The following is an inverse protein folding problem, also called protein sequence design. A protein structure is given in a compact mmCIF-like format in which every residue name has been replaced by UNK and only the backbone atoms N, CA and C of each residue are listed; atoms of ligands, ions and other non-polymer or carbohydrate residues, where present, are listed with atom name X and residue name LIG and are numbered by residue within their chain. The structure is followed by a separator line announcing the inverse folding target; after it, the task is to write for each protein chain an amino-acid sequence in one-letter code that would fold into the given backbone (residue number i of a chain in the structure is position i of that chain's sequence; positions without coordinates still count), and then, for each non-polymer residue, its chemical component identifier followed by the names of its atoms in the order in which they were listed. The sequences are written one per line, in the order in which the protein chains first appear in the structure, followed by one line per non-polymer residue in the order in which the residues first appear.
data_IF_662944290214
#
_entry.id   IF_662944290214
#
_cell.length_a   1.000
_cell.length_b   1.000
_cell.length_c   1.000
_cell.angle_alpha   90.00
_cell.angle_beta   90.00
_cell.angle_gamma   90.00
#
_symmetry.space_group_name_H-M   'P 1'
#
loop_
_entity.id
_entity.type
_entity.pdbx_description
1 polymer ?
#
# COMPACT_ATOMS: atom_id res chain seq x y z
N UNK A 1 -20.86 8.97 5.06
CA UNK A 1 -19.40 9.01 5.07
C UNK A 1 -18.50 9.44 3.94
N UNK A 2 -18.90 9.08 2.78
CA UNK A 2 -18.31 9.54 1.35
C UNK A 2 -18.22 11.49 1.96
N UNK A 3 -18.97 11.53 2.37
CA UNK A 3 -19.36 13.25 2.60
C UNK A 3 -18.83 13.77 3.58
N UNK A 4 -17.99 12.85 4.75
CA UNK A 4 -17.41 13.25 6.05
C UNK A 4 -15.38 13.08 5.58
N UNK A 5 -15.19 12.24 4.46
CA UNK A 5 -14.33 12.31 4.26
C UNK A 5 -13.67 13.40 3.13
N UNK A 6 -14.54 13.94 2.35
CA UNK A 6 -14.57 15.34 1.53
C UNK A 6 -14.55 16.66 2.78
N UNK A 7 -15.53 16.59 3.67
CA UNK A 7 -15.31 17.76 4.94
C UNK A 7 -14.15 17.63 5.57
N UNK A 8 -13.76 16.78 5.59
CA UNK A 8 -12.31 16.32 6.43
C UNK A 8 -11.17 16.68 5.76
N UNK A 9 -11.40 16.39 4.33
CA UNK A 9 -10.25 16.27 2.99
C UNK A 9 -10.20 18.02 2.91
N UNK A 10 -11.06 18.82 2.83
CA UNK A 10 -11.29 20.26 2.59
C UNK A 10 -10.50 21.17 3.46
N UNK A 11 -10.29 21.20 4.67
CA UNK A 11 -9.94 22.27 5.71
C UNK A 11 -8.68 21.71 5.96
N UNK A 12 -8.24 20.36 5.74
CA UNK A 12 -6.67 20.08 5.42
C UNK A 12 -5.94 20.24 4.35
N UNK A 13 -6.60 19.94 3.06
CA UNK A 13 -5.97 20.75 1.91
C UNK A 13 -5.86 22.16 2.02
N UNK A 14 -6.80 23.00 2.04
CA UNK A 14 -6.23 24.22 3.05
C UNK A 14 -5.24 24.90 3.65
N UNK A 15 -4.89 24.51 4.88
CA UNK A 15 -4.04 24.26 5.62
C UNK A 15 -2.59 24.04 4.83
N UNK A 16 -2.48 23.12 4.54
CA UNK A 16 -1.16 22.31 3.07
C UNK A 16 -1.25 23.47 2.35
N UNK A 17 -2.09 23.79 1.68
CA UNK A 17 -1.87 25.15 0.75
C UNK A 17 -1.52 26.57 1.18
N UNK A 18 -2.06 26.80 2.40
CA UNK A 18 -1.24 28.06 3.02
C UNK A 18 0.21 27.75 3.49
N UNK A 19 0.74 26.55 4.56
CA UNK A 19 2.02 26.25 4.47
C UNK A 19 2.66 25.75 3.44
N UNK A 20 2.27 26.06 1.98
CA UNK A 20 2.97 25.80 0.65
C UNK A 20 2.91 27.46 0.32
N UNK A 21 2.19 28.25 0.27
CA UNK A 21 2.27 29.85 -0.07
C UNK A 21 3.47 30.70 0.79
N UNK A 22 3.45 30.06 2.31
CA UNK A 22 4.48 30.47 3.45
C UNK A 22 6.07 29.63 3.03
N UNK A 23 5.92 28.70 2.16
CA UNK A 23 7.24 28.51 2.12
C UNK A 23 7.93 29.07 0.53
N UNK A 24 6.91 29.29 0.00
CA UNK A 24 6.89 29.98 -1.20
C UNK A 24 7.74 31.57 -1.33
N UNK A 25 7.27 32.28 0.07
CA UNK A 25 8.20 33.19 0.55
C UNK A 25 8.84 33.51 1.76
N UNK A 26 9.25 32.30 2.22
CA UNK A 26 10.24 32.06 3.19
C UNK A 26 11.43 32.60 2.80
N UNK A 27 12.20 33.34 3.48
CA UNK A 27 13.86 33.48 2.49
C UNK A 27 14.88 33.23 3.78
N UNK A 28 14.22 32.73 5.04
CA UNK A 28 15.25 31.68 5.37
C UNK A 28 15.47 29.73 4.99
N UNK A 29 16.24 29.45 4.78
CA UNK A 29 16.08 27.87 4.97
C UNK A 29 15.71 27.06 5.98
N UNK A 30 15.68 27.75 7.44
CA UNK A 30 15.10 27.12 8.29
C UNK A 30 13.94 27.04 8.33
N UNK A 31 13.14 28.04 8.30
CA UNK A 31 11.55 28.22 7.34
C UNK A 31 10.93 27.39 6.77
N UNK A 32 11.97 27.07 5.57
CA UNK A 32 11.55 26.06 3.97
C UNK A 32 11.49 24.63 4.60
N UNK A 33 12.28 24.45 5.95
CA UNK A 33 12.60 23.07 6.22
C UNK A 33 11.50 22.93 7.43
N UNK A 34 10.98 24.08 7.78
CA UNK A 34 9.91 23.77 8.99
C UNK A 34 8.64 23.74 7.93
N UNK A 35 8.38 24.46 6.76
CA UNK A 35 7.29 24.61 6.67
C UNK A 35 7.33 22.72 5.83
N UNK A 36 8.03 22.65 5.07
CA UNK A 36 8.32 21.29 4.84
C UNK A 36 7.59 19.78 5.67
N UNK A 37 8.75 20.00 6.62
CA UNK A 37 7.96 19.29 7.85
C UNK A 37 6.95 19.30 8.33
N UNK A 38 6.29 20.31 8.36
CA UNK A 38 4.40 20.86 8.57
C UNK A 38 3.88 20.28 7.44
N UNK A 39 3.86 20.17 5.99
CA UNK A 39 3.59 19.72 4.64
C UNK A 39 3.96 18.16 5.20
N UNK A 40 4.56 17.58 5.30
CA UNK A 40 4.88 15.85 6.00
C UNK A 40 3.71 15.79 7.23
N UNK A 41 3.95 16.17 8.04
CA UNK A 41 2.91 15.98 9.33
C UNK A 41 1.63 16.02 8.78
N UNK A 42 1.23 16.66 8.13
CA UNK A 42 -0.53 17.55 7.54
C UNK A 42 -0.90 16.03 6.60
N UNK A 43 0.26 15.81 5.21
CA UNK A 43 0.00 14.63 4.38
C UNK A 43 -0.06 12.87 5.66
N UNK A 44 0.85 13.06 6.25
CA UNK A 44 0.66 12.05 7.26
C UNK A 44 -0.49 12.07 7.75
N UNK A 45 -1.44 12.81 8.75
CA UNK A 45 -2.74 13.10 9.44
C UNK A 45 -3.70 12.65 8.06
N UNK A 46 -3.80 13.05 6.92
CA UNK A 46 -4.52 13.00 6.13
C UNK A 46 -4.84 11.85 5.78
N UNK A 47 -3.85 10.98 5.76
CA UNK A 47 -3.44 9.74 5.45
C UNK A 47 -3.97 8.46 6.47
N UNK A 48 -3.76 8.75 7.63
CA UNK A 48 -4.24 8.42 8.89
C UNK A 48 -5.54 8.42 8.98
N UNK A 49 -6.65 9.07 8.47
CA UNK A 49 -7.60 9.50 8.99
C UNK A 49 -8.51 9.31 7.48
N UNK A 50 -8.42 8.79 6.19
CA UNK A 50 -8.85 8.71 4.89
C UNK A 50 -8.49 6.82 5.21
N UNK A 51 -7.29 6.30 6.06
CA UNK A 51 -7.19 5.11 6.23
C UNK A 51 -8.65 4.73 7.54
N UNK A 52 -8.79 5.52 8.46
CA UNK A 52 -9.82 5.15 9.43
C UNK A 52 -10.98 5.20 8.97
N UNK A 53 -11.23 5.82 7.77
CA UNK A 53 -12.59 6.00 6.96
C UNK A 53 -13.28 5.08 6.34
N UNK A 54 -12.02 4.52 5.55
CA UNK A 54 -11.46 3.12 4.78
C UNK A 54 -12.20 1.82 5.65
N UNK A 55 -11.89 2.27 7.10
CA UNK A 55 -11.54 0.49 7.92
C UNK A 55 -13.20 0.98 8.42
N UNK A 56 -14.29 1.79 8.78
CA UNK A 56 -15.27 2.00 8.81
C UNK A 56 -16.16 2.08 7.94
N UNK A 57 -16.30 1.49 6.63
CA UNK A 57 -17.22 2.00 5.40
C UNK A 57 -17.00 0.89 5.20
N UNK A 58 -18.45 0.19 4.90
CA UNK A 58 -18.57 -0.98 4.49
C UNK A 58 -19.00 -0.47 2.77
N UNK A 59 -18.47 -0.26 1.92
CA UNK A 59 -18.95 0.01 0.59
C UNK A 59 -18.74 -0.86 -0.25
N UNK A 60 -20.41 -1.29 -0.98
CA UNK A 60 -20.17 -2.19 -2.26
C UNK A 60 -19.35 -1.54 -3.05
N UNK A 61 -18.53 -1.87 -3.43
CA UNK A 61 -17.60 -1.03 -4.61
C UNK A 61 -18.01 -1.77 -5.64
N UNK A 62 -17.95 -0.49 -7.13
CA UNK A 62 -18.45 -1.61 -8.17
C UNK A 62 -17.35 -2.39 -8.91
N UNK A 63 -17.70 -3.51 -8.38
CA UNK A 63 -16.32 -4.26 -9.10
C UNK A 63 -16.61 -4.53 -11.04
N UNK A 64 -15.60 -4.19 -11.83
CA UNK A 64 -15.62 -4.87 -13.09
C UNK A 64 -14.47 -5.57 -13.84
N UNK A 65 -13.98 -5.84 -14.59
CA UNK A 65 -13.30 -7.02 -15.20
C UNK A 65 -11.74 -6.57 -15.33
N UNK A 66 -10.94 -6.47 -14.36
CA UNK A 66 -9.25 -5.88 -14.09
C UNK A 66 -8.88 -6.44 -14.81
N UNK A 67 -7.45 -6.16 -15.50
CA UNK A 67 -6.66 -6.92 -16.05
C UNK A 67 -5.35 -7.03 -14.64
N UNK A 68 -5.18 -7.81 -14.23
CA UNK A 68 -4.18 -7.93 -12.90
C UNK A 68 -2.84 -7.57 -13.66
N UNK A 69 -2.90 -8.41 -14.51
CA UNK A 69 -0.86 -8.52 -14.89
C UNK A 69 -0.80 -7.01 -15.24
N UNK A 70 -1.55 -6.12 -16.09
CA UNK A 70 -1.81 -4.90 -16.78
C UNK A 70 -1.74 -3.91 -15.65
N UNK A 71 -2.20 -4.12 -14.30
CA UNK A 71 -2.08 -3.03 -13.63
C UNK A 71 -0.64 -3.14 -12.54
N UNK A 72 0.16 -4.56 -12.19
CA UNK A 72 0.98 -4.62 -11.93
C UNK A 72 2.26 -4.34 -12.72
N UNK A 73 2.17 -3.93 -14.26
CA UNK A 73 3.05 -4.27 -14.71
C UNK A 73 3.06 -2.17 -15.14
N UNK A 74 2.49 -1.57 -14.60
CA UNK A 74 2.23 -0.44 -14.44
C UNK A 74 2.77 -0.06 -12.98
N UNK A 75 2.19 -0.80 -12.13
CA UNK A 75 2.76 -0.36 -10.85
C UNK A 75 4.24 -0.31 -10.71
N UNK A 76 4.92 -1.79 -11.70
CA UNK A 76 6.35 -1.93 -11.26
C UNK A 76 6.91 -1.04 -11.75
N UNK A 77 6.24 -0.33 -13.12
CA UNK A 77 7.06 0.79 -13.76
C UNK A 77 7.17 2.35 -13.63
N UNK A 78 5.87 2.71 -12.63
CA UNK A 78 6.00 3.97 -11.51
C UNK A 78 6.91 3.78 -11.00
N UNK A 79 7.60 2.71 -9.88
CA UNK A 79 8.47 2.67 -9.03
C UNK A 79 9.78 2.25 -9.27
N UNK A 80 9.87 1.58 -10.66
CA UNK A 80 11.39 1.53 -10.91
C UNK A 80 11.91 3.06 -11.60
N UNK A 81 11.58 3.62 -11.88
CA UNK A 81 11.25 5.15 -12.05
C UNK A 81 11.51 6.33 -10.66
N UNK A 82 10.75 5.87 -9.74
CA UNK A 82 9.99 6.44 -8.42
C UNK A 82 11.76 6.66 -7.53
N UNK A 83 11.58 7.41 -6.57
CA UNK A 83 12.78 7.23 -5.60
C UNK A 83 13.02 6.15 -5.01
N UNK A 84 12.09 5.22 -4.66
CA UNK A 84 12.35 4.13 -3.97
C UNK A 84 12.70 3.19 -4.80
N UNK A 85 13.15 3.24 -6.33
CA UNK A 85 14.00 2.63 -7.36
C UNK A 85 15.63 2.35 -6.52
N UNK A 86 16.33 3.14 -5.47
CA UNK A 86 17.58 3.67 -4.85
C UNK A 86 17.42 2.38 -3.55
N UNK A 87 16.19 2.29 -3.12
CA UNK A 87 16.17 1.49 -2.45
C UNK A 87 15.68 0.06 -1.88
N UNK A 88 15.29 -0.41 -3.24
CA UNK A 88 15.15 -1.86 -3.45
C UNK A 88 14.65 -1.98 -5.51
N UNK A 89 15.00 -3.39 -5.99
CA UNK A 89 15.05 -3.28 -7.00
C UNK A 89 13.82 -4.16 -6.98
N UNK A 90 12.88 -3.75 -8.04
CA UNK A 90 11.14 -4.42 -8.01
C UNK A 90 10.69 -5.20 -9.16
N UNK A 91 10.72 -5.92 -8.99
CA UNK A 91 10.40 -7.48 -10.36
C UNK A 91 9.19 -7.14 -10.37
N UNK A 92 8.46 -7.54 -11.58
CA UNK A 92 7.36 -8.23 -12.19
C UNK A 92 6.80 -9.34 -12.62
N UNK A 93 6.75 -10.73 -12.14
CA UNK A 93 6.47 -11.86 -12.57
C UNK A 93 4.83 -12.39 -12.89
N UNK A 94 4.24 -11.84 -13.44
CA UNK A 94 2.98 -12.46 -13.89
C UNK A 94 2.32 -13.36 -15.24
N UNK A 95 2.21 -14.07 -15.18
CA UNK A 95 1.58 -15.03 -16.26
C UNK A 95 0.39 -13.73 -16.97
N UNK A 96 0.13 -13.52 -18.77
CA UNK A 96 -0.39 -12.96 -19.51
C UNK A 96 -1.72 -13.21 -19.32
N UNK A 97 -2.76 -12.03 -19.77
CA UNK A 97 -4.13 -12.55 -19.68
C UNK A 97 -4.89 -12.36 -18.29
N UNK A 98 -4.29 -12.25 -17.16
CA UNK A 98 -4.96 -13.07 -15.84
C UNK A 98 -5.95 -11.53 -15.57
N UNK A 99 -7.21 -12.22 -15.58
CA UNK A 99 -8.46 -10.84 -15.20
C UNK A 99 -9.13 -11.58 -13.55
N UNK A 100 -9.50 -10.57 -13.07
CA UNK A 100 -10.38 -10.33 -11.56
C UNK A 100 -11.47 -9.54 -11.93
N UNK A 101 -12.66 -10.26 -11.19
CA UNK A 101 -13.51 -9.05 -11.04
C UNK A 101 -12.60 -8.62 -9.32
N UNK A 102 -12.79 -7.12 -9.88
CA UNK A 102 -12.24 -6.49 -8.71
C UNK A 102 -12.47 -4.60 -9.25
N UNK A 103 -12.54 -3.88 -8.05
CA UNK A 103 -12.81 -2.46 -7.99
C UNK A 103 -10.92 -2.44 -8.01
N UNK A 104 -10.57 -1.66 -9.72
CA UNK A 104 -9.07 -1.59 -9.83
C UNK A 104 -8.49 -0.71 -8.94
N UNK A 105 -9.17 0.35 -7.82
CA UNK A 105 -8.44 1.52 -7.37
C UNK A 105 -8.20 0.95 -6.14
N UNK A 106 -9.16 0.19 -5.82
CA UNK A 106 -9.20 -0.58 -4.49
C UNK A 106 -7.75 -1.49 -4.67
N UNK A 107 -7.82 -1.99 -6.28
CA UNK A 107 -6.98 -3.44 -5.82
C UNK A 107 -5.25 -2.21 -6.11
N UNK A 108 -5.60 -1.29 -6.98
CA UNK A 108 -4.33 -0.68 -6.66
C UNK A 108 -3.68 0.05 -5.07
N UNK A 109 -4.65 0.23 -4.58
CA UNK A 109 -4.20 0.65 -2.76
C UNK A 109 -4.03 -0.24 -2.36
N UNK A 110 -4.25 -1.62 -2.68
CA UNK A 110 -3.65 -2.59 -2.02
C UNK A 110 -2.31 -3.33 -2.54
N UNK A 111 -2.17 -3.25 -3.62
CA UNK A 111 -0.55 -3.26 -3.97
C UNK A 111 0.13 -2.04 -3.59
N UNK A 112 0.33 -0.78 -3.53
CA UNK A 112 0.73 0.34 -2.97
C UNK A 112 1.00 0.02 -1.70
N UNK A 113 -0.48 -0.49 -1.05
CA UNK A 113 0.09 -0.51 0.65
C UNK A 113 0.99 -1.69 1.20
N UNK A 114 1.20 -2.81 0.27
CA UNK A 114 1.85 -3.75 0.28
C UNK A 114 3.69 -3.76 0.02
N UNK A 115 3.05 -3.16 -1.07
CA UNK A 115 5.32 -2.62 -1.30
C UNK A 115 5.22 -1.98 -0.67
N UNK A 116 4.74 -0.71 0.29
CA UNK A 116 5.25 0.10 0.96
C UNK A 116 5.54 -0.53 2.54
N UNK A 117 4.70 -1.58 3.02
CA UNK A 117 5.54 -2.29 3.84
C UNK A 117 6.38 -3.03 3.89
N UNK A 118 6.62 -3.55 2.37
CA UNK A 118 7.99 -4.04 2.14
C UNK A 118 9.13 -3.45 1.69
N UNK A 119 8.94 -1.64 2.08
CA UNK A 119 10.26 -1.06 2.23
C UNK A 119 10.48 -0.79 3.30
N UNK A 120 9.51 -0.80 4.28
CA UNK A 120 9.64 -0.61 5.54
C UNK A 120 10.52 -1.74 6.12
N UNK A 121 10.28 -3.04 5.75
CA UNK A 121 10.85 -4.48 6.29
C UNK A 121 12.23 -4.17 5.64
N UNK A 122 12.46 -3.57 4.57
CA UNK A 122 14.02 -4.13 4.52
C UNK A 122 15.07 -3.72 5.24
N UNK A 123 16.13 -4.47 5.18
CA UNK A 123 17.38 -4.09 5.92
C UNK A 123 18.68 -3.78 5.03
N UNK A 124 19.48 -2.75 5.51
CA UNK A 124 20.55 -2.40 5.40
C UNK A 124 21.78 -3.26 4.91
N UNK A 125 21.84 -4.22 5.55
CA UNK A 125 23.18 -5.79 5.15
C UNK A 125 22.82 -6.25 3.85
N UNK A 126 21.91 -6.51 3.31
CA UNK A 126 21.66 -6.62 2.03
C UNK A 126 20.85 -5.83 1.08
N UNK A 127 21.33 -6.27 -0.53
CA UNK A 127 19.67 -5.25 -1.81
C UNK A 127 18.57 -5.52 -1.63
N UNK A 128 17.78 -4.84 -1.00
CA UNK A 128 16.00 -4.62 -1.27
C UNK A 128 15.62 -5.43 -2.76
N UNK A 129 14.79 -6.63 -2.47
CA UNK A 129 14.47 -7.01 -3.74
C UNK A 129 12.49 -7.05 -2.93
N UNK A 130 11.55 -6.75 -4.00
CA UNK A 130 10.27 -7.31 -3.95
C UNK A 130 9.95 -7.50 -5.50
N UNK A 131 9.22 -8.58 -4.95
CA UNK A 131 8.90 -9.45 -6.44
C UNK A 131 7.15 -8.78 -6.08
N UNK A 132 6.17 -8.75 -7.22
CA UNK A 132 4.96 -9.06 -7.52
C UNK A 132 4.95 -10.24 -8.77
N UNK A 133 4.34 -10.95 -8.12
CA UNK A 133 4.09 -12.15 -9.04
C UNK A 133 2.60 -12.41 -9.00
N UNK A 134 2.18 -13.15 -10.23
CA UNK A 134 0.56 -12.97 -10.43
C UNK A 134 0.03 -14.40 -11.21
N UNK A 135 -0.33 -15.61 -11.04
CA UNK A 135 -0.20 -16.75 -12.00
C UNK A 135 -1.75 -17.02 -11.45
N UNK A 136 -2.70 -17.97 -12.40
CA UNK A 136 -3.89 -18.36 -12.47
C UNK A 136 -3.77 -19.90 -11.87
N UNK A 137 -5.10 -19.84 -10.60
CA UNK A 137 -4.91 -21.20 -9.93
C UNK A 137 -6.46 -21.70 -10.29
N UNK A 138 -6.95 -22.49 -11.20
CA UNK A 138 -8.16 -22.60 -10.84
C UNK A 138 -9.67 -21.76 -11.60
N UNK A 139 -10.21 -21.73 -10.58
CA UNK A 139 -11.45 -20.20 -10.74
C UNK A 139 -10.81 -18.58 -10.39
N UNK A 140 -9.54 -19.16 -10.11
CA UNK A 140 -8.36 -17.41 -8.91
C UNK A 140 -7.53 -17.11 -9.90
N UNK A 141 -7.30 -15.76 -9.49
CA UNK A 141 -6.02 -15.54 -9.83
C UNK A 141 -5.59 -15.25 -8.43
N UNK A 142 -4.43 -15.75 -8.33
CA UNK A 142 -3.39 -15.86 -7.38
C UNK A 142 -2.26 -14.35 -7.32
N UNK A 143 -1.87 -13.51 -6.65
CA UNK A 143 -0.91 -12.42 -6.07
C UNK A 143 -0.40 -12.78 -5.16
N UNK A 144 0.99 -12.37 -5.45
CA UNK A 144 1.81 -12.59 -4.23
C UNK A 144 2.47 -11.53 -4.16
N UNK A 145 2.98 -10.59 -3.40
CA UNK A 145 3.92 -9.34 -2.99
C UNK A 145 4.85 -10.12 -1.66
N UNK A 146 6.46 -10.73 -2.61
CA UNK A 146 7.02 -11.22 -1.73
C UNK A 146 8.07 -9.95 -1.24
N UNK A 147 8.49 -9.72 -0.29
CA UNK A 147 10.01 -9.26 -0.13
C UNK A 147 11.20 -9.63 0.80
N UNK A 148 12.03 -9.24 0.60
CA UNK A 148 13.08 -10.22 1.49
C UNK A 148 13.39 -9.02 2.70
N UNK A 149 12.53 -8.81 3.39
CA UNK A 149 12.88 -7.82 4.36
C UNK A 149 13.42 -8.57 6.05
N UNK A 150 13.18 -7.95 6.90
CA UNK A 150 13.34 -8.31 8.56
C UNK A 150 12.75 -9.54 8.58
N UNK A 151 10.96 -9.86 7.96
CA UNK A 151 10.70 -10.97 8.24
C UNK A 151 9.26 -11.08 9.42
N UNK A 152 8.89 -11.94 10.17
CA UNK A 152 7.93 -11.52 11.42
C UNK A 152 8.43 -13.11 11.95
N UNK A 153 7.69 -12.87 13.15
CA UNK A 153 7.87 -14.05 14.00
C UNK A 153 6.08 -14.27 13.61
N UNK A 154 5.54 -16.18 14.46
CA UNK A 154 4.47 -16.13 14.30
C UNK A 154 3.70 -15.18 14.71
N UNK A 155 4.01 -14.71 16.25
CA UNK A 155 3.45 -14.06 17.08
C UNK A 155 3.16 -12.71 16.30
N UNK A 156 4.32 -12.01 15.52
CA UNK A 156 3.89 -10.59 15.12
C UNK A 156 2.74 -11.19 13.94
N UNK A 157 3.02 -12.33 12.85
CA UNK A 157 2.31 -12.54 11.48
C UNK A 157 0.59 -12.86 12.86
N UNK A 158 0.44 -13.38 13.55
CA UNK A 158 -0.93 -13.85 14.45
C UNK A 158 -1.26 -11.65 14.50
N UNK A 159 -0.53 -10.86 14.87
CA UNK A 159 -1.06 -9.35 15.26
C UNK A 159 -1.22 -8.47 13.55
N UNK A 160 -0.33 -8.85 12.73
CA UNK A 160 -0.09 -8.38 11.97
C UNK A 160 -1.84 -7.48 11.08
N UNK A 161 -2.80 -8.57 11.05
CA UNK A 161 -3.41 -7.47 10.73
C UNK A 161 -4.48 -6.81 11.88
N UNK A 162 -4.11 -6.92 13.00
CA UNK A 162 -4.82 -5.99 14.18
C UNK A 162 -4.39 -4.34 13.73
N UNK A 163 -5.74 -3.59 13.97
CA UNK A 163 -5.96 -2.19 13.61
C UNK A 163 -4.23 -1.23 14.72
N UNK A 164 -3.52 -0.55 14.16
CA UNK A 164 -2.86 0.15 14.72
C UNK A 164 -1.41 -0.52 15.52
N UNK A 165 -1.30 -2.21 15.27
CA UNK A 165 -0.29 -2.78 15.38
C UNK A 165 0.99 -2.78 14.36
N UNK A 166 1.92 -1.92 15.10
CA UNK A 166 3.39 -1.65 14.23
C UNK A 166 4.37 -1.77 15.00
N UNK A 167 5.45 -2.10 14.77
CA UNK A 167 7.04 -1.66 15.44
C UNK A 167 7.86 -1.29 14.45
N UNK A 168 7.36 -0.86 13.43
CA UNK A 168 8.22 0.77 12.85
C UNK A 168 7.79 2.03 13.61
N UNK A 169 8.82 2.84 13.95
CA UNK A 169 8.48 4.08 14.46
C UNK A 169 7.84 4.97 13.54
N UNK A 170 7.86 5.14 12.21
CA UNK A 170 6.93 5.68 11.57
C UNK A 170 5.82 5.02 10.89
N UNK A 171 5.09 3.88 10.96
CA UNK A 171 4.85 2.85 10.77
C UNK A 171 3.02 3.67 11.61
N UNK A 172 2.01 3.58 10.81
CA UNK A 172 0.81 3.79 11.07
C UNK A 172 -0.26 3.29 11.80
N UNK A 173 0.41 1.41 11.38
CA UNK A 173 -0.35 0.10 11.97
C UNK A 173 -1.40 -0.55 11.34
N UNK A 174 -1.72 0.71 10.11
CA UNK A 174 -3.36 0.74 9.34
C UNK A 174 -2.98 -0.21 8.34
N UNK A 175 -1.96 -0.47 7.55
CA UNK A 175 -1.32 -0.77 6.36
C UNK A 175 -2.00 -2.33 6.11
N UNK A 176 -1.87 -3.43 6.49
CA UNK A 176 -2.16 -4.36 6.47
C UNK A 176 -3.76 -5.20 6.36
N UNK A 177 -4.20 -4.22 7.96
CA UNK A 177 -5.81 -3.91 8.29
C UNK A 177 -6.63 -3.49 6.95
N UNK A 178 -6.31 -2.68 6.15
CA UNK A 178 -6.70 -1.93 5.14
C UNK A 178 -6.59 -2.65 4.28
N UNK A 179 -5.07 -3.54 3.79
CA UNK A 179 -5.30 -4.42 3.20
C UNK A 179 -6.24 -5.64 2.85
N UNK A 180 -6.03 -6.43 4.33
CA UNK A 180 -7.19 -7.41 4.17
C UNK A 180 -8.67 -7.07 4.52
N UNK A 181 -9.28 -5.55 4.61
CA UNK A 181 -10.08 -5.30 4.55
C UNK A 181 -10.89 -4.50 2.91
N UNK A 182 -9.94 -4.47 1.83
CA UNK A 182 -10.12 -4.20 0.74
C UNK A 182 -9.47 -5.79 -0.11
N UNK A 183 -9.20 -6.48 0.45
CA UNK A 183 -9.25 -7.67 -0.21
C UNK A 183 -10.76 -8.73 0.25
N UNK A 184 -11.25 -8.62 1.37
CA UNK A 184 -12.64 -8.91 1.43
C UNK A 184 -13.89 -8.20 0.55
N UNK A 185 -13.63 -6.75 0.83
CA UNK A 185 -14.24 -6.34 -0.13
C UNK A 185 -14.59 -6.42 -1.92
N UNK A 186 -13.23 -7.48 -2.08
CA UNK A 186 -13.34 -7.89 -3.71
C UNK A 186 -13.64 -9.17 -3.44
N UNK A 187 -13.86 -9.68 -2.34
CA UNK A 187 -14.43 -11.28 -2.25
C UNK A 187 -13.51 -11.86 -2.58
N UNK A 188 -12.48 -12.03 -2.42
CA UNK A 188 -10.71 -12.17 -2.09
C UNK A 188 -10.46 -12.83 -1.03
N UNK A 189 -9.04 -13.38 -0.20
CA UNK A 189 -8.63 -13.98 0.57
C UNK A 189 -7.14 -13.69 0.75
N UNK A 190 -6.83 -13.60 1.94
CA UNK A 190 -5.57 -12.79 2.11
C UNK A 190 -4.47 -14.07 3.30
N UNK A 191 -3.35 -14.23 2.68
CA UNK A 191 -2.47 -15.32 3.88
C UNK A 191 -1.44 -14.38 4.02
N UNK A 192 -0.74 -14.62 5.14
CA UNK A 192 0.55 -13.77 5.29
C UNK A 192 1.69 -14.96 5.87
N UNK A 193 2.66 -15.35 4.97
CA UNK A 193 3.85 -16.29 5.14
C UNK A 193 4.94 -15.49 5.21
N UNK A 194 5.73 -15.38 6.75
CA UNK A 194 6.63 -14.78 7.25
C UNK A 194 7.89 -15.73 7.74
N UNK A 195 9.10 -15.02 7.69
CA UNK A 195 10.31 -15.87 8.54
C UNK A 195 10.82 -14.84 8.77
N UNK A 196 11.87 -15.05 10.34
CA UNK A 196 12.46 -13.87 10.80
C UNK A 196 13.84 -13.79 9.75
N UNK A 197 14.50 -12.89 9.91
CA UNK A 197 15.31 -12.80 8.68
C UNK A 197 15.90 -12.99 7.31
N UNK A 198 14.42 -13.45 6.91
CA UNK A 198 14.11 -14.21 5.22
C UNK A 198 13.73 -13.34 4.59
N UNK A 199 12.39 -12.87 5.17
CA UNK A 199 11.21 -11.81 4.35
C UNK A 199 9.76 -12.41 4.55
N UNK A 200 9.28 -11.30 3.99
CA UNK A 200 7.02 -11.84 3.86
C UNK A 200 7.24 -11.80 2.24
N UNK A 201 6.17 -12.63 1.95
CA UNK A 201 4.89 -13.43 1.36
C UNK A 201 3.56 -13.10 1.87
N UNK A 202 3.01 -11.76 0.98
CA UNK A 202 1.69 -11.93 1.58
C UNK A 202 1.33 -11.92 0.08
N UNK A 203 -0.02 -12.91 0.42
CA UNK A 203 -0.77 -14.00 -0.73
C UNK A 203 -2.16 -13.72 -0.86
N UNK A 204 -2.47 -12.80 -1.77
CA UNK A 204 -4.09 -12.45 -2.24
C UNK A 204 -4.56 -13.42 -3.20
N UNK A 205 -6.11 -13.87 -3.26
CA UNK A 205 -6.81 -14.92 -3.83
C UNK A 205 -8.08 -14.13 -4.21
N UNK A 206 -7.89 -13.89 -5.24
CA UNK A 206 -9.56 -13.24 -6.04
C UNK A 206 -10.26 -14.09 -7.17
N UNK A 207 -11.37 -14.27 -7.26
CA UNK A 207 -12.01 -14.56 -8.18
C UNK A 207 -11.96 -14.42 -9.65
N UNK A 208 -11.25 -14.75 -10.27
CA UNK A 208 -10.73 -14.58 -11.66
C UNK A 208 -10.68 -16.02 -12.32
N UNK A 209 -10.12 -15.38 -13.56
CA UNK A 209 -9.66 -16.32 -15.13
C UNK A 209 -8.53 -15.87 -15.72
N UNK A 210 -7.57 -16.60 -16.64
CA UNK A 210 -7.36 -16.19 -17.74
C UNK A 210 -7.64 -16.41 -18.47
N UNK A 211 -7.61 -15.73 -19.50
CA UNK A 211 -8.36 -15.54 -21.50
C UNK A 211 -7.10 -15.19 -22.20
#
# INVERSE_FOLDING_TARGET
AATLAHEIKNPIAGIRSGIQLLKGRAVKDGDKMLCDSMIHEIDRVTALIMNLLTLSIRRESLKTEVSVTGVLKEIGMIYAKGPDSRRASLFVEAEEGLRASLNENEFRQIIHNLISNSLRALVPDREGQIKLMAAAQEKEVLVTVRDNGKGMTEEEVSKALEPFYTKSINGTGLGLSIVSRLVESNGGTMEIVSKPGVGTDVVLKFPGKMV
#
